data_IF_875393913509
#
_entry.id   IF_875393913509
#
_cell.length_a   1.000
_cell.length_b   1.000
_cell.length_c   1.000
_cell.angle_alpha   90.00
_cell.angle_beta   90.00
_cell.angle_gamma   90.00
#
_symmetry.space_group_name_H-M   'P 1'
#
loop_
_entity.id
_entity.type
_entity.pdbx_description
1 polymer ?
#
# COMPACT_ATOMS: atom_id res chain seq x y z
N UNK A 1 -32.99 -71.56 4.87
CA UNK A 1 -32.61 -70.42 4.95
C UNK A 1 -33.59 -69.10 4.73
N UNK A 2 -33.58 -69.18 3.19
CA UNK A 2 -35.04 -68.33 2.15
C UNK A 2 -36.31 -68.17 3.53
N UNK A 3 -36.98 -69.36 3.57
CA UNK A 3 -37.97 -69.11 4.75
C UNK A 3 -37.96 -68.70 5.60
N UNK A 4 -37.05 -68.73 6.12
CA UNK A 4 -36.83 -68.07 8.05
C UNK A 4 -36.70 -66.69 7.42
N UNK A 5 -35.87 -65.91 6.49
CA UNK A 5 -35.68 -64.46 6.45
C UNK A 5 -36.91 -63.90 6.23
N UNK A 6 -37.58 -64.79 5.30
CA UNK A 6 -39.35 -64.39 4.60
C UNK A 6 -40.43 -64.14 6.09
N UNK A 7 -40.23 -65.29 6.71
CA UNK A 7 -41.02 -65.24 8.51
C UNK A 7 -40.40 -63.62 9.09
N UNK A 8 -39.10 -63.30 8.90
CA UNK A 8 -38.55 -62.29 10.29
C UNK A 8 -39.33 -61.39 9.16
N UNK A 9 -38.88 -60.89 8.17
CA UNK A 9 -39.24 -59.82 7.47
C UNK A 9 -40.92 -59.86 7.64
N UNK A 10 -41.75 -60.54 7.61
CA UNK A 10 -42.90 -60.47 7.84
C UNK A 10 -43.63 -60.29 9.13
N UNK A 11 -43.14 -60.56 10.10
CA UNK A 11 -43.00 -59.89 11.26
C UNK A 11 -43.03 -59.07 11.73
N UNK A 12 -41.54 -58.29 11.46
CA UNK A 12 -41.14 -57.08 11.55
C UNK A 12 -40.79 -56.41 10.49
N UNK A 13 -41.65 -56.36 9.74
CA UNK A 13 -42.05 -55.45 8.51
C UNK A 13 -42.13 -53.86 9.02
N UNK A 14 -42.60 -53.46 10.12
CA UNK A 14 -43.37 -52.48 10.67
C UNK A 14 -41.71 -51.88 11.48
N UNK A 15 -41.01 -52.37 11.79
CA UNK A 15 -39.79 -52.22 12.68
C UNK A 15 -38.98 -51.81 11.16
N UNK A 16 -38.58 -52.85 10.32
CA UNK A 16 -37.90 -52.31 9.34
C UNK A 16 -37.79 -51.10 8.47
N UNK A 17 -39.19 -50.71 8.23
CA UNK A 17 -39.78 -49.74 7.75
C UNK A 17 -39.37 -48.17 8.37
N UNK A 18 -39.50 -48.54 9.80
CA UNK A 18 -39.45 -47.48 10.90
C UNK A 18 -37.71 -47.17 10.84
N UNK A 19 -37.24 -47.91 10.78
CA UNK A 19 -35.63 -48.03 10.62
C UNK A 19 -35.12 -47.05 9.25
N UNK A 20 -35.90 -47.54 8.19
CA UNK A 20 -35.19 -47.15 7.09
C UNK A 20 -35.89 -45.59 7.09
N UNK A 21 -36.96 -45.14 7.51
CA UNK A 21 -37.30 -43.66 7.55
C UNK A 21 -36.55 -42.61 8.58
N UNK A 22 -36.34 -43.38 9.90
CA UNK A 22 -34.88 -43.06 10.83
C UNK A 22 -34.04 -42.49 10.04
N UNK A 23 -33.30 -43.70 9.09
CA UNK A 23 -32.09 -43.50 8.81
C UNK A 23 -31.87 -42.40 7.40
N UNK A 24 -32.79 -42.08 6.97
CA UNK A 24 -33.19 -41.23 5.89
C UNK A 24 -33.78 -39.72 6.20
N UNK A 25 -34.34 -39.82 7.08
CA UNK A 25 -34.26 -38.33 8.08
C UNK A 25 -32.88 -38.05 8.66
N UNK A 26 -32.51 -38.75 9.46
CA UNK A 26 -31.06 -38.38 10.12
C UNK A 26 -30.15 -38.49 9.10
N UNK A 27 -30.47 -38.81 8.08
CA UNK A 27 -28.70 -38.74 6.70
C UNK A 27 -29.37 -37.50 5.87
N UNK A 28 -30.88 -37.05 5.84
CA UNK A 28 -31.28 -35.77 5.44
C UNK A 28 -30.70 -34.64 6.00
N UNK A 29 -30.54 -34.60 7.55
CA UNK A 29 -30.07 -33.97 8.41
C UNK A 29 -28.76 -33.77 8.53
N UNK A 30 -27.86 -35.14 8.08
CA UNK A 30 -26.49 -34.99 8.26
C UNK A 30 -25.68 -34.28 6.97
N UNK A 31 -26.20 -34.29 5.49
CA UNK A 31 -26.23 -33.81 4.12
C UNK A 31 -26.06 -32.28 4.31
N UNK A 32 -27.46 -31.67 5.33
CA UNK A 32 -27.97 -30.72 5.23
C UNK A 32 -26.56 -29.85 5.80
N UNK A 33 -26.06 -30.24 7.05
CA UNK A 33 -25.69 -29.85 7.90
C UNK A 33 -23.62 -29.88 7.17
N UNK A 34 -23.30 -30.71 6.60
CA UNK A 34 -21.72 -31.15 5.82
C UNK A 34 -22.25 -29.87 4.61
N UNK A 35 -23.17 -29.88 4.20
CA UNK A 35 -23.37 -28.63 2.76
C UNK A 35 -23.68 -27.42 3.15
N UNK A 36 -23.92 -26.99 4.84
CA UNK A 36 -23.81 -25.53 5.36
C UNK A 36 -22.31 -25.01 5.73
N UNK A 37 -21.91 -26.48 6.13
CA UNK A 37 -19.99 -26.04 6.50
C UNK A 37 -19.18 -26.21 5.39
N UNK A 38 -19.19 -26.58 4.26
CA UNK A 38 -18.43 -26.48 3.62
C UNK A 38 -19.01 -25.39 2.60
N UNK A 39 -20.16 -24.71 2.72
CA UNK A 39 -20.09 -23.42 1.72
C UNK A 39 -19.64 -22.33 2.42
N UNK A 40 -19.90 -22.20 4.18
CA UNK A 40 -19.10 -21.33 5.17
C UNK A 40 -17.51 -21.37 4.58
N UNK A 41 -16.74 -22.98 4.40
CA UNK A 41 -15.59 -22.85 4.63
C UNK A 41 -15.18 -22.23 3.15
N UNK A 42 -15.55 -22.37 1.96
CA UNK A 42 -15.46 -22.08 0.49
C UNK A 42 -15.71 -20.65 0.34
N UNK A 43 -16.27 -20.31 1.01
CA UNK A 43 -16.64 -18.44 1.43
C UNK A 43 -15.51 -17.81 2.18
N UNK A 44 -15.42 -18.32 3.07
CA UNK A 44 -14.04 -17.97 4.02
C UNK A 44 -12.74 -17.92 3.39
N UNK A 45 -12.74 -18.76 2.61
CA UNK A 45 -11.32 -19.21 2.04
C UNK A 45 -11.41 -18.16 0.33
N UNK A 46 -12.17 -17.89 0.10
CA UNK A 46 -12.18 -17.10 -1.51
C UNK A 46 -12.09 -15.47 -0.25
N UNK A 47 -12.77 -15.09 0.41
CA UNK A 47 -12.59 -14.28 1.27
C UNK A 47 -11.17 -13.57 1.66
N UNK A 48 -10.35 -14.92 2.13
CA UNK A 48 -8.88 -14.64 2.72
C UNK A 48 -8.09 -14.40 1.35
N UNK A 49 -8.29 -15.54 0.64
CA UNK A 49 -7.41 -15.34 -0.84
C UNK A 49 -7.65 -13.63 -1.20
N UNK A 50 -8.77 -13.20 -1.82
CA UNK A 50 -9.30 -12.10 -1.87
C UNK A 50 -8.16 -10.48 -0.95
N UNK A 51 -8.25 -11.08 0.15
CA UNK A 51 -7.58 -10.03 1.57
C UNK A 51 -5.83 -10.48 0.87
N UNK A 52 -5.92 -11.86 0.99
CA UNK A 52 -4.42 -11.81 0.58
C UNK A 52 -3.74 -10.91 -0.46
N UNK A 53 -4.43 -11.36 -1.92
CA UNK A 53 -4.23 -10.05 -2.91
C UNK A 53 -4.17 -8.92 -2.75
N UNK A 54 -5.00 -8.37 -1.69
CA UNK A 54 -5.04 -7.01 -1.26
C UNK A 54 -3.81 -6.39 -0.51
N UNK A 55 -3.64 -7.36 0.24
CA UNK A 55 -2.02 -7.55 1.83
C UNK A 55 -1.04 -7.02 1.11
N UNK A 56 -1.07 -7.86 -0.29
CA UNK A 56 0.32 -8.11 -1.57
C UNK A 56 0.55 -6.22 -2.07
N UNK A 57 -0.87 -6.09 -2.50
CA UNK A 57 -0.71 -4.65 -3.43
C UNK A 57 -0.25 -4.07 -2.68
N UNK A 58 -1.32 -3.81 -1.16
CA UNK A 58 -0.79 -2.56 -0.38
C UNK A 58 0.78 -2.86 -0.10
N UNK A 59 1.26 -3.89 -0.08
CA UNK A 59 2.64 -3.79 0.63
C UNK A 59 3.60 -4.05 -0.45
N UNK A 60 3.47 -4.15 -1.91
CA UNK A 60 3.97 -3.21 -2.86
C UNK A 60 3.65 -1.49 -3.40
N UNK A 61 2.48 -1.19 -3.04
CA UNK A 61 2.41 -0.31 -3.07
C UNK A 61 3.51 0.75 -2.12
N UNK A 62 3.82 0.44 -0.46
CA UNK A 62 4.39 0.46 0.69
C UNK A 62 5.41 0.74 0.18
N UNK A 63 5.98 -0.43 0.06
CA UNK A 63 7.52 -0.48 -0.54
C UNK A 63 7.79 0.45 -1.76
N UNK A 64 7.27 0.99 -2.42
CA UNK A 64 6.97 2.13 -3.23
C UNK A 64 7.02 3.63 -2.89
N UNK A 65 6.40 3.60 -1.75
CA UNK A 65 6.18 5.10 -1.21
C UNK A 65 7.29 5.01 -0.56
N UNK A 66 8.28 3.92 0.48
CA UNK A 66 9.81 3.93 1.21
C UNK A 66 10.49 4.28 0.30
N UNK A 67 10.74 3.99 -0.85
CA UNK A 67 11.63 4.23 -1.76
C UNK A 67 11.35 6.02 -2.21
N UNK A 68 9.83 6.88 -1.95
CA UNK A 68 9.85 7.85 -1.77
C UNK A 68 10.43 8.95 -0.36
N UNK A 69 10.07 8.26 0.35
CA UNK A 69 10.59 8.95 1.54
C UNK A 69 12.61 8.92 1.90
N UNK A 70 13.06 7.68 1.26
CA UNK A 70 14.23 7.99 1.11
C UNK A 70 14.74 8.76 0.29
N UNK A 71 13.93 9.67 -0.37
CA UNK A 71 14.53 10.42 -1.64
C UNK A 71 13.97 11.66 -0.65
N UNK A 72 13.47 11.77 -0.11
CA UNK A 72 12.71 12.77 0.71
C UNK A 72 14.13 13.28 2.18
N UNK A 73 14.53 12.24 2.22
CA UNK A 73 15.76 12.54 3.25
C UNK A 73 16.80 13.31 2.87
N UNK A 74 16.99 12.91 1.82
CA UNK A 74 18.63 13.50 0.87
C UNK A 74 18.12 14.52 0.49
N UNK A 75 16.95 15.11 0.06
CA UNK A 75 16.40 16.85 -0.30
C UNK A 75 16.96 17.44 0.98
N UNK A 76 18.23 18.38 -0.13
CA UNK A 76 18.11 19.57 0.98
C UNK A 76 17.81 20.68 0.26
N UNK A 77 17.85 21.93 0.94
CA UNK A 77 17.88 23.23 0.49
C UNK A 77 19.03 23.39 -0.58
N UNK A 78 18.41 24.27 -1.41
CA UNK A 78 19.36 24.54 -2.88
C UNK A 78 20.35 25.45 -2.21
N UNK A 79 21.66 24.74 -2.96
CA UNK A 79 23.41 25.80 -2.00
C UNK A 79 22.53 27.30 -3.12
N UNK A 80 22.32 26.94 -4.24
CA UNK A 80 21.94 28.19 -4.79
C UNK A 80 20.83 29.00 -4.40
N UNK A 81 20.09 28.57 -3.59
CA UNK A 81 18.75 29.37 -3.01
C UNK A 81 17.90 29.64 -4.05
N UNK A 82 16.58 30.05 -3.92
CA UNK A 82 15.47 29.97 -4.30
C UNK A 82 14.37 29.44 -5.02
N UNK A 83 13.52 28.41 -5.39
CA UNK A 83 12.20 27.89 -5.40
C UNK A 83 12.63 26.56 -5.74
N UNK A 84 14.20 25.99 -5.58
CA UNK A 84 14.84 24.78 -6.09
C UNK A 84 15.34 24.16 -5.39
N UNK A 85 15.40 22.79 -5.09
CA UNK A 85 15.89 21.88 -3.86
C UNK A 85 16.66 21.04 -4.28
N UNK A 86 17.65 20.18 -3.72
CA UNK A 86 19.14 19.68 -4.17
C UNK A 86 19.02 18.59 -3.92
N UNK A 87 19.34 17.40 -4.26
CA UNK A 87 19.40 15.85 -3.88
C UNK A 87 20.79 15.85 -4.17
N UNK A 88 21.11 15.75 -2.48
CA UNK A 88 22.82 15.39 -2.68
C UNK A 88 22.76 13.90 -3.34
N UNK A 89 22.44 12.83 -3.41
CA UNK A 89 23.38 11.89 -3.34
C UNK A 89 23.22 11.74 -5.06
N UNK A 90 22.55 11.91 -5.52
CA UNK A 90 22.20 12.45 -7.36
C UNK A 90 23.05 13.59 -7.75
N UNK A 91 23.46 14.35 -7.05
CA UNK A 91 24.03 15.66 -7.91
C UNK A 91 22.69 16.57 -8.47
N UNK A 92 21.38 16.83 -7.56
CA UNK A 92 20.70 17.15 -9.02
C UNK A 92 19.92 18.04 -8.89
N UNK A 93 19.50 19.30 -9.02
CA UNK A 93 18.28 20.42 -8.68
C UNK A 93 17.09 19.90 -9.27
N UNK A 94 15.89 20.05 -7.97
CA UNK A 94 14.73 19.60 -8.31
C UNK A 94 14.19 20.77 -8.25
N UNK A 95 13.36 21.03 -9.44
CA UNK A 95 12.25 21.84 -9.55
C UNK A 95 11.10 21.86 -8.30
N UNK A 96 10.49 22.77 -7.81
CA UNK A 96 9.58 23.32 -6.29
C UNK A 96 8.16 23.14 -7.34
N UNK A 97 8.00 23.20 -8.28
CA UNK A 97 7.25 23.72 -8.75
C UNK A 97 6.48 22.64 -10.01
N UNK A 98 7.05 22.13 -10.46
CA UNK A 98 7.35 20.62 -11.87
C UNK A 98 7.49 18.92 -10.87
N UNK A 99 8.78 19.22 -10.05
CA UNK A 99 8.97 18.08 -8.65
C UNK A 99 9.93 17.04 -9.80
N UNK A 100 9.71 17.54 -11.07
CA UNK A 100 10.59 16.42 -11.89
C UNK A 100 11.85 16.76 -11.94
N UNK A 101 12.52 14.68 -11.74
CA UNK A 101 13.64 14.56 -10.51
C UNK A 101 14.49 14.25 -12.42
N UNK A 102 13.83 14.14 -13.76
CA UNK A 102 14.41 13.66 -14.03
C UNK A 102 15.10 14.59 -15.24
N UNK A 103 14.82 16.30 -14.99
CA UNK A 103 14.94 17.19 -16.14
C UNK A 103 15.74 18.22 -14.99
N UNK A 104 16.85 19.00 -15.33
CA UNK A 104 17.74 19.46 -15.04
C UNK A 104 17.05 21.10 -15.48
N UNK A 105 17.19 21.51 -13.84
CA UNK A 105 17.52 23.24 -14.23
C UNK A 105 18.43 23.95 -14.89
N UNK A 106 18.52 24.68 -15.98
CA UNK A 106 19.10 25.18 -16.86
C UNK A 106 19.40 26.17 -16.12
N UNK A 107 21.07 26.47 -15.88
CA UNK A 107 21.43 27.97 -15.10
C UNK A 107 21.35 28.79 -16.30
N UNK A 108 20.84 30.48 -16.62
CA UNK A 108 20.98 31.02 -18.17
C UNK A 108 21.31 31.76 -17.60
N UNK A 109 21.98 32.44 -16.22
CA UNK A 109 22.74 33.57 -16.26
C UNK A 109 23.39 33.37 -14.68
N UNK A 110 24.44 33.14 -14.44
CA UNK A 110 25.40 32.98 -13.20
C UNK A 110 26.41 34.44 -12.86
N UNK A 111 26.04 34.99 -11.76
CA UNK A 111 27.36 35.88 -11.11
C UNK A 111 27.61 34.97 -9.77
N UNK A 112 28.92 35.82 -9.30
CA UNK A 112 29.24 35.40 -8.31
C UNK A 112 28.39 34.96 -7.00
N UNK A 113 27.20 36.33 -6.85
CA UNK A 113 26.37 36.17 -5.96
C UNK A 113 24.61 36.47 -6.68
N UNK A 114 24.45 36.32 -7.39
CA UNK A 114 23.40 36.37 -8.00
C UNK A 114 23.09 35.82 -9.66
N UNK A 115 21.86 35.23 -9.64
CA UNK A 115 21.42 34.09 -10.99
C UNK A 115 19.89 33.61 -11.22
N UNK A 116 20.01 33.64 -12.08
CA UNK A 116 18.80 32.90 -12.95
C UNK A 116 18.35 31.97 -13.09
N UNK A 117 18.04 30.40 -13.03
CA UNK A 117 17.67 29.19 -13.48
C UNK A 117 16.27 29.45 -14.32
N UNK A 118 16.27 28.42 -14.81
CA UNK A 118 15.18 27.89 -15.72
C UNK A 118 15.06 26.69 -15.64
N UNK A 119 13.57 25.84 -15.11
CA UNK A 119 13.25 24.33 -15.21
C UNK A 119 12.89 24.74 -16.77
N UNK A 120 13.83 23.05 -17.18
CA UNK A 120 13.35 22.83 -18.84
C UNK A 120 12.04 22.05 -19.26
N UNK A 121 11.53 21.52 -17.65
CA UNK A 121 9.97 20.77 -17.94
C UNK A 121 9.01 22.04 -17.83
N UNK A 122 8.43 23.17 -16.76
CA UNK A 122 7.73 23.79 -16.52
C UNK A 122 7.95 25.12 -17.25
N UNK A 123 8.85 25.34 -17.37
CA UNK A 123 9.42 26.87 -18.05
C UNK A 123 9.64 27.61 -16.76
N UNK A 124 9.27 27.36 -15.50
CA UNK A 124 9.88 28.33 -14.26
C UNK A 124 11.03 28.81 -14.50
N UNK A 125 10.72 30.12 -14.38
CA UNK A 125 12.47 30.98 -14.19
C UNK A 125 12.25 31.52 -12.98
N UNK A 126 13.41 31.47 -12.48
CA UNK A 126 13.46 31.97 -10.85
C UNK A 126 15.09 32.16 -10.75
N UNK A 127 15.16 33.74 -9.61
CA UNK A 127 15.78 33.89 -9.36
C UNK A 127 16.82 33.74 -7.88
N UNK A 128 17.85 33.43 -7.86
CA UNK A 128 19.04 32.53 -6.88
C UNK A 128 19.73 34.35 -6.63
N UNK A 129 20.11 34.51 -5.33
CA UNK A 129 20.58 35.99 -4.63
C UNK A 129 21.37 35.11 -3.73
N UNK A 130 22.46 34.52 -3.60
CA UNK A 130 23.42 33.58 -2.48
C UNK A 130 23.42 34.46 -1.26
N UNK A 131 23.34 35.79 -1.16
CA UNK A 131 23.78 36.77 0.11
C UNK A 131 22.16 36.64 0.80
N UNK A 132 20.95 36.63 -0.44
CA UNK A 132 19.51 36.76 0.95
C UNK A 132 19.49 35.06 0.92
N UNK A 133 20.12 34.14 0.71
CA UNK A 133 19.62 32.90 1.04
C UNK A 133 20.58 32.05 2.12
N UNK A 134 21.89 32.72 2.42
CA UNK A 134 22.70 32.67 3.71
C UNK A 134 21.64 33.54 5.19
N UNK A 135 21.60 34.94 4.67
CA UNK A 135 20.49 35.48 5.97
C UNK A 135 19.19 34.50 5.27
N UNK A 136 18.34 33.65 5.23
CA UNK A 136 17.48 33.10 5.46
C UNK A 136 17.60 32.09 6.14
N UNK A 137 19.09 31.46 5.59
CA UNK A 137 19.37 30.14 6.18
C UNK A 137 19.82 30.30 7.51
N UNK A 138 20.16 31.59 7.80
CA UNK A 138 20.74 31.87 9.28
C UNK A 138 19.58 32.51 10.61
N UNK A 139 18.39 33.26 9.51
CA UNK A 139 16.89 33.36 10.25
C UNK A 139 16.36 31.62 11.13
N UNK A 140 16.60 31.01 10.00
CA UNK A 140 15.80 29.45 9.52
C UNK A 140 16.55 28.64 11.30
N UNK A 141 17.83 28.84 10.94
CA UNK A 141 18.92 27.72 11.92
C UNK A 141 18.53 28.97 13.78
N UNK A 142 18.49 29.63 13.57
CA UNK A 142 18.29 30.43 14.73
C UNK A 142 16.80 30.26 15.35
N UNK A 143 16.09 30.04 14.78
CA UNK A 143 14.67 29.67 15.07
C UNK A 143 14.05 28.48 15.81
N UNK A 144 15.08 27.66 14.53
CA UNK A 144 15.21 25.98 15.13
C UNK A 144 15.77 25.66 16.00
N UNK A 145 16.98 26.38 16.69
CA UNK A 145 17.54 26.08 17.57
C UNK A 145 17.13 26.20 19.08
N UNK A 146 16.31 27.54 18.99
CA UNK A 146 15.28 28.27 19.75
C UNK A 146 14.01 27.23 20.40
N UNK A 147 13.60 26.42 19.51
CA UNK A 147 12.37 25.76 19.26
C UNK A 147 13.32 24.28 20.22
N UNK A 148 14.13 24.07 20.14
CA UNK A 148 14.57 22.04 20.36
C UNK A 148 15.41 22.37 21.81
N UNK A 149 15.68 23.63 22.24
CA UNK A 149 16.93 24.01 23.29
C UNK A 149 16.16 24.07 24.81
N UNK A 150 14.54 24.42 24.33
CA UNK A 150 13.83 24.33 26.08
C UNK A 150 13.35 22.90 26.68
#
# INVERSE_FOLDING_TARGET
MIKNIMLLVKNYSGVIIALCTLCTLIGGIIVFFVKRVTEKKYKVKQENDELKKKIKKLEEELSNSEYIRNVEDNIQGSPLGGTCLYLADRNIYICTVCWNRNKEIITVFETDDTGYYKCSSCQLESVFDKGKVEHIRNINNKMWSSVYDD
#
